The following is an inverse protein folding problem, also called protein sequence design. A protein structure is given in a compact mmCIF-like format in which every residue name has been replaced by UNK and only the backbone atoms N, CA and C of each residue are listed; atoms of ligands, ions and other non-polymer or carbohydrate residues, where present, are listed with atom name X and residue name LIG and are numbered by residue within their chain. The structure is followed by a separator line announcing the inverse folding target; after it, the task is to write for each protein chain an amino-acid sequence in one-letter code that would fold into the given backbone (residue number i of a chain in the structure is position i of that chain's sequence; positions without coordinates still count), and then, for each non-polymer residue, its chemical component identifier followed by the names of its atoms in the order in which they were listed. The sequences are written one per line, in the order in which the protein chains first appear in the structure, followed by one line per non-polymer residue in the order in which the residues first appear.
data_IF_258706425746
#
_entry.id   IF_258706425746
#
_cell.length_a   1.000
_cell.length_b   1.000
_cell.length_c   1.000
_cell.angle_alpha   90.00
_cell.angle_beta   90.00
_cell.angle_gamma   90.00
#
_symmetry.space_group_name_H-M   'P 1'
#
loop_
_entity.id
_entity.type
_entity.pdbx_description
1 polymer ?
#
# COMPACT_ATOMS: atom_id res chain seq x y z
N UNK A 1 -12.02 29.91 -5.97
CA UNK A 1 -10.35 28.27 -6.41
C UNK A 1 -10.73 28.64 -7.79
N UNK A 2 -9.12 28.64 -8.33
CA UNK A 2 -8.57 28.77 -9.51
C UNK A 2 -8.61 27.30 -10.12
N UNK A 3 -9.10 27.14 -11.16
CA UNK A 3 -9.54 26.04 -12.07
C UNK A 3 -8.05 24.84 -11.98
N UNK A 4 -6.82 25.78 -12.22
CA UNK A 4 -5.87 24.93 -11.63
C UNK A 4 -5.26 23.87 -10.13
N UNK A 5 -6.16 25.17 -9.42
CA UNK A 5 -6.23 24.24 -7.73
C UNK A 5 -7.20 23.15 -7.40
N UNK A 6 -8.21 22.92 -8.46
CA UNK A 6 -8.93 22.38 -9.08
C UNK A 6 -8.96 20.84 -9.42
N UNK A 7 -8.16 21.38 -10.20
CA UNK A 7 -7.31 19.98 -11.56
C UNK A 7 -5.98 19.24 -10.33
N UNK A 8 -5.30 20.20 -9.80
CA UNK A 8 -4.32 19.74 -8.78
C UNK A 8 -5.11 18.65 -7.31
N UNK A 9 -6.19 19.26 -6.91
CA UNK A 9 -6.76 18.80 -5.96
C UNK A 9 -7.43 16.85 -6.09
N UNK A 10 -7.59 17.10 -7.99
CA UNK A 10 -7.90 15.63 -8.40
C UNK A 10 -7.01 14.56 -8.59
N UNK A 11 -5.72 15.26 -9.44
CA UNK A 11 -4.63 14.48 -9.14
C UNK A 11 -4.08 14.23 -8.02
N UNK A 12 -4.01 15.03 -6.83
CA UNK A 12 -3.85 14.73 -5.60
C UNK A 12 -4.48 13.13 -4.99
N UNK A 13 -5.72 13.30 -5.39
CA UNK A 13 -6.80 12.18 -5.10
C UNK A 13 -6.83 11.06 -6.25
N UNK A 14 -6.35 10.80 -7.72
CA UNK A 14 -5.28 9.95 -7.94
C UNK A 14 -4.11 9.42 -7.62
N UNK A 15 -3.73 10.38 -7.17
CA UNK A 15 -2.32 9.58 -6.78
C UNK A 15 -2.48 8.34 -5.73
N UNK A 16 -3.25 9.00 -4.42
CA UNK A 16 -3.83 8.22 -3.59
C UNK A 16 -4.34 6.90 -3.89
N UNK A 17 -4.86 6.67 -5.18
CA UNK A 17 -5.65 5.10 -4.96
C UNK A 17 -4.33 4.24 -5.71
N UNK A 18 -3.06 4.61 -5.86
CA UNK A 18 -2.24 3.36 -5.85
C UNK A 18 -2.31 2.68 -4.20
N UNK A 19 -2.67 3.24 -3.09
CA UNK A 19 -2.92 2.17 -2.02
C UNK A 19 -3.27 1.48 -2.54
N UNK A 20 -4.88 1.38 -3.32
CA UNK A 20 -5.86 0.72 -3.45
C UNK A 20 -4.79 -0.66 -4.43
N UNK A 21 -4.05 -0.91 -4.98
CA UNK A 21 -3.37 -2.08 -5.10
C UNK A 21 -2.42 -2.90 -4.30
N UNK A 22 -1.49 -1.76 -3.62
CA UNK A 22 -1.29 -1.89 -2.26
C UNK A 22 -2.30 -2.76 -1.33
N UNK A 23 -3.52 -2.49 -0.75
CA UNK A 23 -4.11 -3.12 0.00
C UNK A 23 -4.75 -4.47 -0.56
N UNK A 24 -5.11 -4.58 -1.72
CA UNK A 24 -4.93 -5.98 -2.28
C UNK A 24 -4.02 -7.16 -2.10
N UNK A 25 -3.01 -6.32 -2.74
CA UNK A 25 -1.87 -7.38 -2.54
C UNK A 25 -1.59 -7.53 -1.22
N UNK A 26 -1.33 -6.76 -0.40
CA UNK A 26 -1.25 -7.48 1.11
C UNK A 26 -2.33 -8.10 1.93
N UNK A 27 -3.72 -7.41 1.42
CA UNK A 27 -4.82 -8.86 2.02
C UNK A 27 -4.11 -10.11 1.31
N UNK A 28 -3.95 -10.59 0.37
CA UNK A 28 -3.73 -11.85 -0.34
C UNK A 28 -2.28 -12.30 0.21
N UNK A 29 -1.23 -11.22 0.94
CA UNK A 29 -0.25 -11.97 1.33
C UNK A 29 -0.55 -12.42 2.73
N UNK A 30 -1.22 -11.62 3.24
CA UNK A 30 -1.71 -12.13 4.89
C UNK A 30 -2.15 -13.58 4.54
N UNK A 31 -3.52 -13.52 3.62
CA UNK A 31 -4.37 -14.33 3.59
C UNK A 31 -3.67 -15.77 3.48
N UNK A 32 -2.45 -15.76 2.49
CA UNK A 32 -1.38 -17.11 2.26
C UNK A 32 -0.96 -17.50 3.72
N UNK A 33 -0.06 -16.38 3.83
CA UNK A 33 0.22 -16.66 5.47
C UNK A 33 0.11 -17.44 6.36
N UNK A 34 -1.49 -16.64 6.56
CA UNK A 34 -2.72 -17.57 7.70
C UNK A 34 -2.55 -19.16 7.09
N UNK A 35 -3.08 -19.09 5.93
CA UNK A 35 -3.42 -20.47 5.41
C UNK A 35 -1.90 -21.67 5.36
N UNK A 36 -0.34 -20.68 5.05
CA UNK A 36 0.77 -21.80 5.69
C UNK A 36 0.89 -21.94 6.92
N UNK A 37 0.74 -21.25 7.63
CA UNK A 37 0.78 -21.25 9.22
C UNK A 37 -0.42 -22.33 10.16
N UNK A 38 -1.81 -21.99 9.42
CA UNK A 38 -2.95 -23.21 9.89
C UNK A 38 -1.95 -24.45 9.14
N UNK A 39 -1.54 -25.06 8.50
CA UNK A 39 -0.70 -26.24 7.36
C UNK A 39 0.51 -26.67 8.48
N UNK A 40 1.35 -25.49 8.58
CA UNK A 40 2.72 -25.83 9.72
C UNK A 40 2.90 -24.85 10.69
N UNK A 41 2.23 -25.08 11.70
CA UNK A 41 1.97 -24.40 13.31
C UNK A 41 3.70 -24.15 13.71
N UNK A 42 4.79 -25.31 13.57
CA UNK A 42 5.70 -24.90 14.03
C UNK A 42 6.62 -23.73 13.18
N UNK A 43 6.20 -23.58 12.34
CA UNK A 43 7.25 -22.43 10.65
C UNK A 43 6.40 -21.04 10.79
N UNK A 44 5.66 -20.79 12.13
CA UNK A 44 4.88 -19.28 11.71
C UNK A 44 5.34 -18.07 12.27
N UNK A 45 6.86 -18.52 12.67
CA UNK A 45 7.76 -17.08 13.31
C UNK A 45 8.38 -16.74 11.72
N UNK A 46 9.17 -18.04 10.94
CA UNK A 46 9.63 -17.93 9.96
C UNK A 46 8.43 -17.03 8.46
N UNK A 47 6.95 -17.94 8.37
CA UNK A 47 6.43 -17.33 7.75
C UNK A 47 6.03 -15.80 8.22
N UNK A 48 5.46 -15.68 9.06
CA UNK A 48 5.53 -14.27 9.70
C UNK A 48 6.31 -13.36 9.64
N UNK A 49 7.47 -13.51 9.50
CA UNK A 49 8.68 -12.57 9.10
C UNK A 49 8.69 -11.97 7.31
N UNK A 50 8.68 -13.43 6.59
CA UNK A 50 8.59 -13.32 5.17
C UNK A 50 7.00 -12.24 4.75
N UNK A 51 5.81 -12.75 5.83
CA UNK A 51 4.54 -11.97 5.40
C UNK A 51 4.92 -10.40 5.75
N UNK A 52 5.49 -10.29 6.74
CA UNK A 52 5.87 -8.67 6.54
C UNK A 52 6.95 -7.49 5.99
N UNK A 53 8.06 -8.51 5.68
CA UNK A 53 8.55 -8.16 4.43
C UNK A 53 8.05 -8.60 3.13
N UNK A 54 7.21 -8.91 2.98
CA UNK A 54 6.26 -9.21 1.53
C UNK A 54 5.47 -7.73 1.94
N UNK A 55 4.38 -7.64 3.08
CA UNK A 55 3.52 -6.70 2.94
C UNK A 55 4.95 -5.08 3.17
N UNK A 56 5.71 -5.07 3.61
CA UNK A 56 6.14 -3.56 3.74
C UNK A 56 6.82 -3.01 1.69
N UNK A 57 7.20 -4.30 1.32
CA UNK A 57 7.59 -4.28 -0.37
C UNK A 57 6.34 -3.96 -1.16
N UNK A 58 5.34 -4.80 -0.74
CA UNK A 58 3.55 -4.16 -1.51
C UNK A 58 3.62 -3.04 -1.30
N UNK A 59 3.67 -2.38 -0.09
CA UNK A 59 3.48 -0.72 0.49
C UNK A 59 3.79 0.25 0.02
N UNK A 60 5.17 -0.25 -0.34
CA UNK A 60 5.79 0.54 -1.74
C UNK A 60 5.32 1.86 -2.40
N UNK A 61 3.67 1.39 -3.34
CA UNK A 61 2.89 1.85 -3.96
C UNK A 61 2.65 2.76 -3.68
N UNK A 62 1.70 2.84 -2.21
CA UNK A 62 1.34 3.08 -1.41
C UNK A 62 1.80 4.52 -0.85
N UNK A 63 2.69 4.21 -0.31
CA UNK A 63 3.89 5.24 -0.37
C UNK A 63 4.12 6.59 -1.20
N UNK A 64 4.82 6.36 -2.46
CA UNK A 64 4.65 7.10 -3.82
C UNK A 64 3.81 7.78 -4.00
N UNK A 65 2.43 7.23 -3.92
CA UNK A 65 0.81 7.62 -4.23
C UNK A 65 0.98 8.77 -3.15
N UNK A 66 1.05 8.38 -2.11
CA UNK A 66 0.59 9.47 -0.68
C UNK A 66 2.17 10.61 -0.50
N UNK A 67 2.97 10.11 -0.87
CA UNK A 67 3.96 11.09 -1.30
C UNK A 67 3.77 12.28 -2.44
N UNK A 68 3.57 11.70 -3.98
CA UNK A 68 3.07 12.49 -4.73
C UNK A 68 2.08 13.06 -4.56
N UNK A 69 0.79 12.82 -3.79
CA UNK A 69 -0.50 13.47 -3.47
C UNK A 69 0.08 14.88 -2.49
N UNK A 70 1.24 14.34 -1.58
CA UNK A 70 1.60 15.44 -0.49
C UNK A 70 2.37 16.63 -1.43
N UNK A 71 2.81 16.14 -2.35
CA UNK A 71 3.98 17.47 -3.11
C UNK A 71 3.11 18.08 -3.74
N UNK A 72 1.78 17.39 -4.44
CA UNK A 72 0.83 18.15 -4.95
C UNK A 72 0.16 19.08 -4.10
N UNK A 73 -0.38 19.34 -3.10
CA UNK A 73 -1.34 19.89 -2.63
C UNK A 73 -0.28 20.83 -1.68
N UNK A 74 1.00 20.07 -1.16
CA UNK A 74 1.62 21.30 -0.26
C UNK A 74 2.59 22.47 -0.69
N UNK A 75 3.17 21.52 -1.59
CA UNK A 75 4.50 22.22 -2.62
C UNK A 75 4.09 22.83 -3.36
N UNK A 76 3.22 22.30 -4.30
CA UNK A 76 3.40 22.45 -6.13
C UNK A 76 2.25 23.74 -5.76
#
# INVERSE_FOLDING_TARGET
MSVGKGLAAIGAGIAVFTGFGSGIGEGNIAAHAMDAIGRNPEAASVIRSNMILGIALAETTGIYGFAIAFLIIFVM
#
